data_IF_967652239942
#
_entry.id   IF_967652239942
#
_cell.length_a   1.000
_cell.length_b   1.000
_cell.length_c   1.000
_cell.angle_alpha   90.00
_cell.angle_beta   90.00
_cell.angle_gamma   90.00
#
_symmetry.space_group_name_H-M   'P 1'
#
loop_
_entity.id
_entity.type
_entity.pdbx_description
1 polymer ?
#
# COMPACT_ATOMS: atom_id res chain seq x y z
N UNK A 1 -3.28 -30.85 8.46
CA UNK A 1 -4.46 -29.83 8.58
C UNK A 1 -4.23 -29.05 6.66
N UNK A 2 -5.07 -29.03 5.77
CA UNK A 2 -5.00 -28.87 4.80
C UNK A 2 -4.79 -26.98 5.14
N UNK A 3 -4.95 -26.16 3.68
CA UNK A 3 -4.76 -24.56 4.12
C UNK A 3 -5.95 -24.37 3.94
N UNK A 4 -7.04 -25.05 3.45
CA UNK A 4 -8.48 -24.52 2.91
C UNK A 4 -9.21 -24.25 4.37
N UNK A 5 -8.91 -25.90 5.12
CA UNK A 5 -9.51 -26.13 6.95
C UNK A 5 -9.09 -25.16 7.61
N UNK A 6 -7.91 -24.31 7.56
CA UNK A 6 -7.48 -23.29 8.32
C UNK A 6 -8.00 -21.94 7.94
N UNK A 7 -8.95 -21.77 6.62
CA UNK A 7 -9.02 -20.39 6.53
C UNK A 7 -10.09 -19.40 7.05
N UNK A 8 -11.50 -20.71 8.01
CA UNK A 8 -11.73 -20.68 8.95
C UNK A 8 -11.33 -19.77 10.18
N UNK A 9 -10.60 -20.01 11.21
CA UNK A 9 -9.71 -19.90 11.68
C UNK A 9 -8.79 -18.42 11.64
N UNK A 10 -8.34 -18.23 10.20
CA UNK A 10 -7.23 -17.17 9.54
C UNK A 10 -8.48 -16.28 9.62
N UNK A 11 -9.63 -16.27 9.44
CA UNK A 11 -10.46 -15.15 9.17
C UNK A 11 -10.94 -14.48 10.68
N UNK A 12 -11.60 -15.52 11.76
CA UNK A 12 -11.71 -15.09 12.68
C UNK A 12 -10.57 -15.05 13.89
N UNK A 13 -8.96 -14.58 13.22
CA UNK A 13 -8.09 -13.77 13.92
C UNK A 13 -7.84 -12.69 13.65
N UNK A 14 -8.76 -12.23 12.57
CA UNK A 14 -8.83 -10.77 12.07
C UNK A 14 -9.87 -10.32 11.37
N UNK A 15 -11.10 -11.16 12.51
CA UNK A 15 -12.18 -10.38 12.26
C UNK A 15 -13.13 -10.55 10.83
N UNK A 16 -12.37 -11.26 10.17
CA UNK A 16 -13.54 -10.78 8.63
C UNK A 16 -14.13 -11.85 8.47
N UNK A 17 -15.86 -11.78 8.00
CA UNK A 17 -16.74 -12.30 7.45
C UNK A 17 -16.10 -13.25 6.11
N UNK A 18 -17.20 -14.06 5.37
CA UNK A 18 -16.64 -14.61 4.02
C UNK A 18 -16.89 -13.51 3.20
N UNK A 19 -17.86 -12.81 3.48
CA UNK A 19 -17.93 -11.64 2.45
C UNK A 19 -16.77 -10.75 2.41
N UNK A 20 -16.41 -10.62 3.67
CA UNK A 20 -15.02 -9.31 3.46
C UNK A 20 -14.00 -10.39 2.84
N UNK A 21 -13.57 -11.32 3.22
CA UNK A 21 -12.68 -12.16 2.55
C UNK A 21 -13.15 -12.20 1.10
N UNK A 22 -14.20 -12.90 0.55
CA UNK A 22 -14.52 -12.70 -0.86
C UNK A 22 -14.36 -11.52 -1.68
N UNK A 23 -14.48 -10.70 -1.43
CA UNK A 23 -14.46 -8.89 -1.89
C UNK A 23 -12.76 -8.42 -1.91
N UNK A 24 -12.11 -9.18 -0.82
CA UNK A 24 -10.01 -8.70 -0.85
C UNK A 24 -9.79 -9.71 -2.28
N UNK A 25 -10.38 -10.60 -2.43
CA UNK A 25 -9.79 -11.68 -3.10
C UNK A 25 -10.58 -11.83 -4.75
N UNK A 26 -11.62 -11.19 -4.62
CA UNK A 26 -12.13 -10.61 -6.04
C UNK A 26 -13.00 -11.77 -6.11
N UNK A 27 -13.78 -13.20 -5.70
CA UNK A 27 -14.83 -14.19 -5.04
C UNK A 27 -15.99 -13.43 -4.82
N UNK A 28 -16.52 -14.48 -4.88
CA UNK A 28 -17.93 -14.57 -4.64
C UNK A 28 -18.13 -15.52 -3.37
N UNK A 29 -18.94 -15.12 -2.53
CA UNK A 29 -19.01 -15.08 -1.05
C UNK A 29 -19.32 -17.04 -0.80
N UNK A 30 -19.93 -16.97 -1.86
CA UNK A 30 -20.55 -18.71 -1.99
C UNK A 30 -19.35 -19.75 -2.68
N UNK A 31 -18.16 -19.50 -3.26
CA UNK A 31 -17.18 -19.57 -3.09
C UNK A 31 -16.17 -19.53 -2.04
N UNK A 32 -15.98 -18.37 -1.55
CA UNK A 32 -15.26 -18.72 -0.23
C UNK A 32 -15.69 -19.80 0.78
N UNK A 33 -17.40 -19.74 1.03
CA UNK A 33 -17.86 -21.02 1.89
C UNK A 33 -17.42 -22.49 1.28
N UNK A 34 -17.84 -22.41 -0.02
CA UNK A 34 -17.44 -23.94 -0.82
C UNK A 34 -16.20 -24.63 -0.50
N UNK A 35 -15.10 -23.27 -0.80
CA UNK A 35 -13.24 -23.43 -0.20
C UNK A 35 -13.30 -23.82 1.47
N UNK A 36 -14.00 -23.38 1.87
CA UNK A 36 -13.51 -23.35 3.58
C UNK A 36 -14.51 -24.92 4.27
N UNK A 37 -15.32 -25.39 3.28
CA UNK A 37 -15.83 -26.83 3.37
C UNK A 37 -15.01 -27.89 2.97
N UNK A 38 -14.14 -27.62 1.86
CA UNK A 38 -13.49 -28.43 1.49
C UNK A 38 -14.54 -29.22 -0.21
N UNK A 39 -15.14 -28.34 -0.55
CA UNK A 39 -15.98 -28.68 -1.51
C UNK A 39 -15.26 -28.29 -2.66
N UNK A 40 -15.51 -29.28 -3.69
CA UNK A 40 -14.52 -28.92 -4.76
C UNK A 40 -13.42 -28.82 -4.98
N UNK A 41 -12.25 -28.43 -5.98
CA UNK A 41 -11.53 -28.61 -6.11
C UNK A 41 -10.76 -27.04 -6.33
N UNK A 42 -10.44 -26.19 -5.81
CA UNK A 42 -10.46 -24.39 -5.94
C UNK A 42 -9.02 -24.60 -7.06
N UNK A 43 -9.04 -23.60 -7.62
CA UNK A 43 -8.12 -23.66 -8.53
C UNK A 43 -6.30 -23.01 -7.57
N UNK A 44 -5.39 -23.57 -7.97
CA UNK A 44 -4.35 -23.07 -7.30
C UNK A 44 -4.34 -21.54 -6.88
N UNK A 45 -4.36 -20.68 -8.13
CA UNK A 45 -4.62 -19.03 -8.52
C UNK A 45 -5.61 -18.57 -7.22
N UNK A 46 -6.56 -19.52 -7.00
CA UNK A 46 -7.50 -19.20 -6.28
C UNK A 46 -7.02 -18.81 -4.37
N UNK A 47 -6.31 -20.22 -4.27
CA UNK A 47 -5.69 -20.24 -2.96
C UNK A 47 -4.97 -19.03 -2.46
N UNK A 48 -4.00 -19.10 -3.71
CA UNK A 48 -2.32 -17.69 -3.63
C UNK A 48 -3.19 -16.72 -3.54
N UNK A 49 -4.39 -16.28 -3.91
CA UNK A 49 -4.77 -15.22 -4.13
C UNK A 49 -5.71 -14.91 -2.27
N UNK A 50 -6.13 -15.64 -1.67
CA UNK A 50 -6.65 -16.13 0.00
C UNK A 50 -5.19 -16.08 0.76
N UNK A 51 -4.10 -16.82 0.27
CA UNK A 51 -3.30 -16.41 0.97
C UNK A 51 -2.34 -15.43 1.55
N UNK A 52 -2.31 -14.50 0.06
CA UNK A 52 -1.95 -12.99 0.03
C UNK A 52 -2.64 -12.14 0.66
N UNK A 53 -4.33 -12.53 0.84
CA UNK A 53 -4.88 -11.40 1.63
C UNK A 53 -4.71 -11.77 2.77
N UNK A 54 -4.59 -12.82 3.79
CA UNK A 54 -3.98 -12.57 5.10
C UNK A 54 -2.75 -12.20 5.18
N UNK A 55 -1.80 -12.79 4.69
CA UNK A 55 -0.34 -12.54 4.61
C UNK A 55 -0.04 -10.66 4.83
N UNK A 56 -0.85 -9.97 4.04
CA UNK A 56 -1.36 -8.47 4.12
C UNK A 56 -1.53 -8.37 5.48
N UNK A 57 -2.52 -8.95 6.18
CA UNK A 57 -3.48 -8.48 8.11
C UNK A 57 -2.24 -9.38 8.67
N UNK A 58 -1.38 -9.70 8.09
CA UNK A 58 -0.30 -10.46 8.83
C UNK A 58 -0.67 -11.39 9.58
N UNK A 59 -1.72 -12.33 8.93
CA UNK A 59 -2.05 -13.97 9.50
C UNK A 59 -0.85 -14.88 8.95
N UNK A 60 -0.41 -15.85 9.53
CA UNK A 60 0.94 -16.81 8.92
C UNK A 60 0.36 -18.35 9.22
N UNK A 61 0.47 -18.91 8.52
CA UNK A 61 -0.25 -20.57 8.58
C UNK A 61 1.03 -21.22 8.73
N UNK A 62 0.94 -21.92 9.97
CA UNK A 62 1.55 -22.86 10.33
C UNK A 62 0.77 -24.43 10.25
N UNK A 63 1.99 -25.42 10.04
CA UNK A 63 1.95 -27.16 10.21
C UNK A 63 0.25 -27.16 11.44
N UNK A 64 0.92 -26.35 12.30
CA UNK A 64 -0.43 -26.39 13.73
C UNK A 64 -1.21 -25.71 13.79
N UNK A 65 -1.66 -24.41 12.78
CA UNK A 65 -2.40 -24.16 12.91
C UNK A 65 -2.26 -22.23 12.12
N UNK A 66 -2.55 -21.59 12.79
CA UNK A 66 -2.55 -19.86 12.23
C UNK A 66 -1.87 -19.21 13.39
N UNK A 67 -1.38 -18.05 13.23
CA UNK A 67 -1.32 -16.70 14.14
C UNK A 67 -0.92 -15.59 13.78
N UNK A 68 -1.03 -14.64 14.71
CA UNK A 68 -0.42 -13.01 13.95
C UNK A 68 0.75 -13.12 13.95
N UNK A 69 1.00 -12.41 12.90
CA UNK A 69 2.97 -11.53 12.92
C UNK A 69 2.91 -10.99 13.84
N UNK A 70 3.84 -10.45 15.06
CA UNK A 70 4.12 -9.55 15.69
C UNK A 70 4.46 -8.37 14.92
N UNK A 71 5.12 -8.69 13.99
CA UNK A 71 5.55 -7.63 12.71
C UNK A 71 5.15 -7.89 11.32
N UNK A 72 4.07 -7.63 10.93
CA UNK A 72 3.67 -8.57 9.52
C UNK A 72 4.55 -7.70 8.49
N UNK A 73 5.10 -8.69 7.53
CA UNK A 73 5.70 -8.29 6.31
C UNK A 73 5.59 -8.28 5.18
N UNK A 74 4.94 -8.03 3.94
CA UNK A 74 4.73 -8.57 3.11
C UNK A 74 4.96 -7.61 1.54
N UNK A 75 5.26 -8.44 0.94
CA UNK A 75 5.71 -8.13 -0.56
C UNK A 75 4.76 -7.77 -1.32
N UNK A 76 4.79 -6.61 -2.50
CA UNK A 76 4.04 -6.54 -3.87
C UNK A 76 4.98 -6.38 -4.73
N UNK A 77 4.98 -7.29 -5.66
CA UNK A 77 5.46 -7.25 -7.01
C UNK A 77 4.85 -7.55 -8.66
N UNK A 78 5.66 -7.02 -9.34
CA UNK A 78 4.94 -7.19 -10.98
C UNK A 78 4.74 -5.89 -11.49
N UNK A 79 4.63 -5.65 -12.70
CA UNK A 79 4.42 -4.34 -13.17
C UNK A 79 3.02 -3.23 -12.71
N UNK A 80 2.49 -3.83 -11.82
CA UNK A 80 1.35 -3.34 -11.00
C UNK A 80 1.54 -2.83 -9.48
N UNK A 81 3.05 -3.29 -9.24
CA UNK A 81 3.01 -2.85 -8.19
C UNK A 81 2.48 -2.25 -7.19
N UNK A 82 2.65 -0.86 -7.73
CA UNK A 82 2.52 0.63 -6.92
C UNK A 82 1.09 1.05 -7.14
N UNK A 83 0.29 0.47 -8.26
CA UNK A 83 -1.23 0.90 -7.99
C UNK A 83 -1.99 -0.03 -6.64
N UNK A 84 -1.30 -1.53 -6.52
CA UNK A 84 -1.79 -2.49 -5.58
C UNK A 84 -1.13 -1.88 -4.31
N UNK A 85 -0.22 -1.24 -4.04
CA UNK A 85 0.13 -0.37 -2.98
C UNK A 85 -0.94 0.79 -2.35
N UNK A 86 -1.12 1.37 -4.09
CA UNK A 86 -2.29 2.26 -3.32
C UNK A 86 -3.76 1.61 -3.16
N UNK A 87 -4.34 0.52 -3.59
CA UNK A 87 -5.28 -0.47 -2.94
C UNK A 87 -5.11 -0.35 -1.35
N UNK A 88 -3.70 -0.93 -0.90
CA UNK A 88 -3.59 -1.21 0.41
C UNK A 88 -3.57 0.03 1.04
N UNK A 89 -3.41 1.30 0.33
CA UNK A 89 -3.11 2.58 1.37
C UNK A 89 -4.89 2.70 1.30
N UNK A 90 -5.59 2.65 -0.05
CA UNK A 90 -7.09 2.70 0.55
C UNK A 90 -7.42 1.91 1.43
N UNK A 91 -7.29 0.65 1.00
CA UNK A 91 -8.05 -0.27 2.19
C UNK A 91 -7.79 0.00 3.79
N UNK A 92 -6.58 0.63 3.95
CA UNK A 92 -5.53 1.05 5.59
C UNK A 92 -6.94 2.11 5.96
N UNK A 93 -6.50 2.99 5.01
CA UNK A 93 -7.47 4.65 5.51
C UNK A 93 -8.52 4.87 5.36
N UNK A 94 -9.82 3.91 5.05
CA UNK A 94 -11.11 3.75 4.66
C UNK A 94 -12.04 5.01 5.30
N UNK A 95 -11.55 6.25 6.10
CA UNK A 95 -12.11 7.13 6.39
C UNK A 95 -11.27 8.25 5.92
N UNK A 96 -10.36 8.32 5.19
CA UNK A 96 -9.42 8.98 4.87
C UNK A 96 -8.03 9.40 5.97
N UNK A 97 -7.27 10.18 5.65
CA UNK A 97 -5.84 9.85 6.68
C UNK A 97 -4.64 10.91 5.81
N UNK A 98 -3.50 10.60 6.23
CA UNK A 98 -2.05 11.51 5.50
C UNK A 98 -1.26 10.16 5.11
N UNK A 99 -1.58 10.81 3.75
CA UNK A 99 -0.32 9.47 3.45
C UNK A 99 0.96 10.88 2.94
N UNK A 100 2.24 9.92 3.60
CA UNK A 100 3.74 10.71 3.27
C UNK A 100 4.75 9.89 2.24
N UNK A 101 4.87 10.42 0.60
CA UNK A 101 5.60 9.37 0.38
C UNK A 101 6.72 10.42 -0.11
N UNK A 102 8.49 10.07 0.11
CA UNK A 102 9.79 10.34 -0.09
C UNK A 102 9.80 9.96 -1.61
N UNK A 103 10.14 10.89 -2.10
CA UNK A 103 11.30 10.82 -3.29
C UNK A 103 10.43 10.41 -4.74
N UNK A 104 9.41 11.16 -4.84
CA UNK A 104 8.58 11.21 -6.09
C UNK A 104 8.68 11.12 -7.11
N UNK A 105 8.68 11.07 -8.56
CA UNK A 105 8.92 11.77 -9.65
C UNK A 105 7.59 11.07 -10.77
N UNK A 106 6.80 12.08 -10.59
CA UNK A 106 5.42 12.27 -11.04
C UNK A 106 5.46 11.97 -12.85
N UNK A 107 6.35 11.72 -12.94
CA UNK A 107 7.06 11.96 -14.67
C UNK A 107 6.52 10.24 -15.09
N UNK A 108 6.86 9.08 -13.90
CA UNK A 108 6.89 7.81 -14.28
C UNK A 108 5.73 7.63 -13.62
N UNK A 109 4.56 8.50 -13.25
CA UNK A 109 2.68 7.72 -13.07
C UNK A 109 2.24 7.77 -14.57
N UNK A 110 1.64 6.54 -14.62
CA UNK A 110 0.91 6.21 -15.12
C UNK A 110 -0.24 6.72 -15.22
N UNK A 111 -1.66 7.41 -16.26
CA UNK A 111 -2.91 7.34 -16.09
C UNK A 111 -3.65 6.58 -14.92
N UNK A 112 -3.19 5.35 -14.82
CA UNK A 112 -3.79 4.37 -14.09
C UNK A 112 -3.44 5.05 -12.37
N UNK A 113 -2.45 5.17 -12.60
CA UNK A 113 -1.91 6.09 -10.89
C UNK A 113 -2.78 7.31 -10.94
N UNK A 114 -3.00 8.24 -11.70
CA UNK A 114 -3.15 9.32 -11.30
C UNK A 114 -5.08 9.05 -10.87
N UNK A 115 -5.47 8.20 -11.99
CA UNK A 115 -6.69 7.88 -11.32
C UNK A 115 -7.22 7.36 -10.26
N UNK A 116 -6.04 6.47 -9.47
CA UNK A 116 -6.24 6.39 -8.14
C UNK A 116 -6.07 6.92 -7.22
N UNK A 117 -4.94 7.71 -7.14
CA UNK A 117 -4.82 9.33 -6.84
C UNK A 117 -5.75 9.97 -6.41
N UNK A 118 -6.41 10.36 -7.49
CA UNK A 118 -7.82 11.12 -7.44
C UNK A 118 -8.93 10.80 -6.68
N UNK A 119 -8.81 9.17 -6.78
CA UNK A 119 -10.16 8.17 -6.16
C UNK A 119 -9.74 8.59 -4.18
N UNK A 120 -8.69 8.16 -4.18
CA UNK A 120 -8.21 8.54 -2.74
C UNK A 120 -8.38 9.82 -2.11
N UNK A 121 -7.80 11.03 -2.69
CA UNK A 121 -8.47 12.28 -2.54
C UNK A 121 -9.65 12.69 -2.29
N UNK A 122 -10.79 12.17 -3.14
CA UNK A 122 -12.21 11.83 -3.01
C UNK A 122 -12.26 11.03 -2.00
N UNK A 123 -11.86 10.35 -1.28
CA UNK A 123 -12.50 9.14 0.20
C UNK A 123 -11.77 10.09 1.22
N UNK A 124 -11.08 11.64 1.46
CA UNK A 124 -10.34 12.58 2.23
C UNK A 124 -9.02 11.87 2.49
N UNK A 125 -8.55 11.30 1.37
CA UNK A 125 -6.93 10.88 1.98
C UNK A 125 -6.21 12.07 1.41
N UNK A 126 -5.41 12.69 1.88
CA UNK A 126 -4.14 13.81 1.96
C UNK A 126 -2.56 13.25 2.05
N UNK A 127 -2.07 14.42 0.99
CA UNK A 127 -0.60 13.74 0.89
C UNK A 127 0.61 14.59 0.76
N UNK A 128 1.62 14.65 1.54
CA UNK A 128 2.67 15.43 1.68
C UNK A 128 3.60 14.68 0.82
N UNK A 129 4.51 15.14 -0.06
CA UNK A 129 5.56 14.60 -0.87
C UNK A 129 6.75 15.22 -0.93
N UNK A 130 7.61 14.54 -0.98
CA UNK A 130 9.50 15.15 -1.45
C UNK A 130 9.65 14.69 -3.34
N UNK A 131 10.39 15.76 -3.87
CA UNK A 131 10.69 15.54 -5.10
C UNK A 131 11.82 16.64 -5.69
N UNK A 132 12.70 15.80 -6.89
CA UNK A 132 13.36 16.05 -6.78
C UNK A 132 13.71 17.69 -7.11
N UNK A 133 14.69 18.63 -6.60
CA UNK A 133 15.14 20.47 -7.09
C UNK A 133 14.86 20.42 -8.44
N UNK A 134 14.56 21.06 -8.66
CA UNK A 134 14.29 21.74 -10.05
C UNK A 134 13.46 20.73 -10.97
N UNK A 135 12.88 19.57 -11.09
CA UNK A 135 11.60 19.00 -11.51
C UNK A 135 10.41 19.57 -11.39
N UNK A 136 9.77 20.34 -12.42
CA UNK A 136 8.45 21.18 -12.36
C UNK A 136 7.33 20.33 -13.11
N UNK A 137 7.31 19.22 -13.26
CA UNK A 137 6.54 18.18 -13.44
C UNK A 137 6.16 17.58 -12.19
N UNK A 138 5.32 18.53 -11.57
CA UNK A 138 4.28 17.73 -10.46
C UNK A 138 2.67 17.90 -10.39
N UNK A 139 2.42 16.30 -10.44
CA UNK A 139 0.96 16.13 -10.81
C UNK A 139 0.05 16.90 -10.06
N UNK A 140 0.22 17.28 -8.50
CA UNK A 140 -0.86 17.30 -7.39
C UNK A 140 -0.36 18.32 -6.91
N UNK A 141 -1.53 19.30 -6.24
CA UNK A 141 -0.99 21.10 -6.13
C UNK A 141 0.14 20.76 -5.53
N UNK A 142 1.13 22.12 -5.79
CA UNK A 142 2.60 22.37 -5.41
C UNK A 142 2.94 22.44 -4.08
N UNK A 143 1.43 22.69 -3.28
CA UNK A 143 1.64 22.82 -1.87
C UNK A 143 2.01 21.43 -1.13
N UNK A 144 1.52 20.22 -1.94
CA UNK A 144 2.08 19.27 -1.60
C UNK A 144 3.22 18.38 -1.60
N UNK A 145 4.28 19.21 -2.18
CA UNK A 145 5.56 19.11 -2.28
C UNK A 145 7.06 19.72 -1.71
N UNK A 146 7.69 19.42 -1.17
CA UNK A 146 9.02 19.94 -0.92
C UNK A 146 9.84 19.28 -2.07
N UNK A 147 11.06 20.22 -1.98
CA UNK A 147 12.25 19.67 -3.20
C UNK A 147 13.16 19.24 -1.96
N UNK A 148 13.95 18.05 -2.59
CA UNK A 148 15.12 18.06 -2.30
C UNK A 148 16.02 17.80 -3.06
N UNK A 149 17.27 18.35 -2.74
CA UNK A 149 18.67 18.60 -3.27
C UNK A 149 18.65 17.58 -4.55
N UNK A 150 19.14 17.65 -5.51
CA UNK A 150 19.55 16.57 -6.68
C UNK A 150 20.09 15.37 -6.33
N UNK A 151 21.72 16.18 -5.75
CA UNK A 151 22.51 14.92 -5.26
C UNK A 151 22.29 14.29 -4.17
N UNK A 152 21.06 14.53 -3.48
CA UNK A 152 20.49 13.49 -2.75
C UNK A 152 18.93 12.80 -2.97
N UNK A 153 18.83 13.14 -4.31
CA UNK A 153 17.74 12.36 -4.91
C UNK A 153 18.09 10.82 -5.44
N UNK A 154 17.55 10.16 -4.81
CA UNK A 154 17.08 8.82 -5.82
C UNK A 154 15.58 8.33 -6.05
N UNK A 155 15.07 7.94 -6.83
CA UNK A 155 13.45 7.89 -6.78
C UNK A 155 12.92 6.36 -6.44
N UNK A 156 13.84 6.34 -5.43
CA UNK A 156 13.00 5.14 -4.59
C UNK A 156 12.22 5.41 -3.28
N UNK A 157 10.81 4.97 -3.74
CA UNK A 157 9.94 5.30 -2.80
C UNK A 157 10.02 4.83 -1.47
N UNK A 158 9.25 5.52 -0.38
CA UNK A 158 9.37 5.32 0.89
C UNK A 158 8.30 6.33 0.79
N UNK A 159 6.91 4.85 1.69
CA UNK A 159 5.21 5.72 1.60
C UNK A 159 5.19 5.42 2.82
N UNK A 160 4.72 6.18 3.97
CA UNK A 160 4.04 6.25 5.48
C UNK A 160 2.48 6.83 5.34
N UNK A 161 1.62 5.24 6.08
CA UNK A 161 0.31 5.51 5.90
C UNK A 161 -0.51 4.54 6.93
N UNK A 162 -1.41 5.23 7.76
CA UNK A 162 -1.95 4.05 9.06
C UNK A 162 -0.53 3.93 9.60
N UNK A 163 -0.54 2.59 10.06
CA UNK A 163 0.72 1.42 10.85
C UNK A 163 1.65 0.98 10.19
N UNK A 164 1.50 1.70 8.46
CA UNK A 164 2.77 1.28 7.39
C UNK A 164 3.66 1.80 7.01
N UNK A 165 4.33 1.09 6.43
CA UNK A 165 5.86 1.95 6.16
C UNK A 165 5.78 0.81 4.86
N UNK A 166 6.13 1.94 3.51
CA UNK A 166 6.10 0.98 2.30
C UNK A 166 7.72 1.42 1.92
N UNK A 167 8.81 0.51 1.28
CA UNK A 167 10.06 0.73 0.24
C UNK A 167 9.81 -0.06 -0.85
N UNK A 168 10.04 1.21 -1.50
CA UNK A 168 10.47 0.52 -2.97
C UNK A 168 11.49 -0.65 -2.67
N UNK A 169 11.48 -1.82 -3.63
CA UNK A 169 12.75 -2.97 -3.82
C UNK A 169 12.49 -3.29 -4.94
N UNK A 170 13.59 -4.74 -5.39
CA UNK A 170 13.51 -5.25 -6.42
C UNK A 170 14.00 -4.24 -7.86
N UNK A 171 14.60 -3.19 -7.53
CA UNK A 171 15.21 -2.10 -8.42
C UNK A 171 13.71 -1.46 -8.82
N UNK A 172 12.85 -0.85 -8.73
CA UNK A 172 11.65 -0.38 -8.69
C UNK A 172 10.64 -1.01 -9.25
N UNK A 173 10.76 -2.34 -9.53
CA UNK A 173 9.38 -3.32 -9.42
C UNK A 173 8.59 -3.86 -8.22
N UNK A 174 9.11 -3.62 -7.18
CA UNK A 174 7.94 -4.09 -6.37
C UNK A 174 8.25 -2.82 -5.14
N UNK A 175 7.82 -3.08 -3.96
CA UNK A 175 7.78 -2.82 -2.56
C UNK A 175 7.25 -4.15 -1.32
N UNK A 176 8.21 -3.95 -0.15
CA UNK A 176 8.45 -4.21 0.82
C UNK A 176 7.46 -3.44 1.48
N UNK A 177 6.62 -4.04 2.39
CA UNK A 177 5.06 -3.21 4.03
C UNK A 177 5.64 -4.07 4.59
N UNK A 178 5.71 -2.78 5.76
CA UNK A 178 6.09 -3.41 7.41
C UNK A 178 4.96 -2.67 7.85
N UNK A 179 4.30 -3.67 9.00
CA UNK A 179 3.00 -2.92 9.76
C UNK A 179 3.70 -2.72 11.07
N UNK A 180 4.15 -1.71 11.70
CA UNK A 180 4.22 -1.45 12.69
C UNK A 180 4.10 -0.27 13.10
N UNK A 181 3.45 0.46 14.11
CA UNK A 181 3.08 1.56 14.60
C UNK A 181 4.68 2.55 14.87
N UNK A 182 5.28 1.90 15.69
CA UNK A 182 6.24 2.70 16.36
C UNK A 182 7.40 2.71 14.82
N UNK A 183 7.40 2.01 14.18
CA UNK A 183 8.44 2.48 12.77
C UNK A 183 7.49 3.10 11.71
N UNK A 184 5.91 3.23 11.56
CA UNK A 184 5.34 3.86 10.97
C UNK A 184 5.57 6.21 11.65
N UNK A 185 5.63 5.45 12.97
CA UNK A 185 5.77 7.02 13.60
C UNK A 185 6.98 7.52 13.96
N UNK A 186 8.31 6.86 13.91
CA UNK A 186 9.83 7.16 13.42
C UNK A 186 9.85 7.39 12.32
N UNK A 187 8.80 6.76 10.95
CA UNK A 187 9.28 7.33 9.56
C UNK A 187 8.73 8.55 9.69
N UNK A 188 7.55 9.13 10.22
CA UNK A 188 6.35 10.33 10.21
C UNK A 188 7.35 11.30 10.71
N UNK A 189 8.37 11.30 12.15
CA UNK A 189 8.80 11.84 13.07
C UNK A 189 10.25 12.97 11.63
N UNK A 190 10.82 11.49 10.89
CA UNK A 190 11.88 11.80 10.06
C UNK A 190 11.63 12.63 8.64
N UNK A 191 10.04 12.31 8.29
CA UNK A 191 9.78 12.80 7.21
C UNK A 191 9.01 14.43 7.60
N UNK A 192 8.93 14.97 8.52
CA UNK A 192 8.66 16.13 9.06
C UNK A 192 9.65 17.13 9.52
N UNK A 193 10.92 16.29 9.95
CA UNK A 193 12.16 16.76 10.10
C UNK A 193 13.15 17.22 8.76
N UNK A 194 12.47 16.46 7.44
CA UNK A 194 12.98 16.58 6.36
C UNK A 194 11.81 17.62 5.76
N UNK A 195 10.50 17.73 5.59
CA UNK A 195 9.39 18.43 5.71
C UNK A 195 9.63 20.27 6.17
N UNK A 196 10.17 19.75 6.88
CA UNK A 196 10.21 21.39 7.81
C UNK A 196 12.24 22.02 7.45
N UNK A 197 12.70 21.03 7.00
CA UNK A 197 14.15 21.61 6.35
C UNK A 197 13.64 22.53 5.10
N UNK A 198 13.23 22.35 4.16
CA UNK A 198 12.84 22.79 2.73
C UNK A 198 11.46 23.46 2.69
N UNK A 199 12.08 24.73 2.00
CA UNK A 199 10.92 25.97 1.56
C UNK A 199 9.91 25.72 1.11
N UNK A 200 8.61 25.86 1.20
CA UNK A 200 7.52 25.58 0.52
C UNK A 200 8.23 26.15 -1.21
N UNK A 201 7.76 25.50 -1.81
CA UNK A 201 7.93 25.60 -3.23
C UNK A 201 6.78 26.92 -3.75
N UNK A 202 7.22 27.82 -4.77
CA UNK A 202 6.96 28.86 -5.41
C UNK A 202 7.15 28.65 -6.68
N UNK A 203 6.19 27.74 -6.98
CA UNK A 203 6.75 27.72 -8.79
C UNK A 203 5.31 26.89 -9.28
N UNK A 204 5.30 27.40 -10.93
CA UNK A 204 4.00 26.48 -11.37
C UNK A 204 4.79 25.25 -11.66
N UNK A 205 3.89 24.24 -12.03
CA UNK A 205 3.40 22.75 -12.45
C UNK A 205 4.04 23.06 -14.41
N UNK A 206 4.46 22.18 -14.64
CA UNK A 206 4.27 22.27 -15.98
C UNK A 206 3.50 20.50 -16.33
N UNK A 207 3.03 20.11 -15.25
CA UNK A 207 2.23 18.94 -15.44
C UNK A 207 0.94 19.27 -15.97
N UNK A 208 0.71 18.57 -17.65
CA UNK A 208 -1.07 19.12 -18.10
C UNK A 208 -1.73 18.24 -17.42
N UNK A 209 -2.09 16.82 -16.85
CA UNK A 209 -2.69 16.20 -15.95
C UNK A 209 -2.58 16.47 -14.09
N UNK A 210 -3.22 17.19 -14.06
CA UNK A 210 -3.23 17.20 -12.08
C UNK A 210 -4.33 16.29 -11.39
N UNK A 211 -4.08 16.09 -10.31
CA UNK A 211 -4.60 15.26 -9.26
C UNK A 211 -5.78 16.49 -8.72
#
# INVERSE_FOLDING_TARGET
>A
MDFQGLIPAARALVGWSQADLASRVGMTQASIAGIEKGRGDPHKSSLEKIRAAFDRVGVEFLPSGVQLRRTPVFFIEGDTWYTSLLDDVSATLPDGGEVLIENVDDRKSSPRVIDHLRQMRRAGITFRMTAMEGNTYLSAPVSWYRFIPAQYFKNWIVMVYGDKVAYSVADETGCMVITDANLADAMRNRFDMLWNMFPELKIESTAAERI
#
